data_IF_491545905168
#
_entry.id   IF_491545905168
#
_cell.length_a   1.000
_cell.length_b   1.000
_cell.length_c   1.000
_cell.angle_alpha   90.00
_cell.angle_beta   90.00
_cell.angle_gamma   90.00
#
_symmetry.space_group_name_H-M   'P 1'
#
loop_
_entity.id
_entity.type
_entity.pdbx_description
1 polymer ?
#
# COMPACT_ATOMS: atom_id res chain seq x y z
N UNK A 1 5.00 -7.24 1.61
CA UNK A 1 6.00 -6.58 0.69
C UNK A 1 6.80 -5.75 1.49
N UNK A 2 6.50 -4.54 1.35
CA UNK A 2 6.78 -3.13 1.53
C UNK A 2 7.76 -3.11 3.00
N UNK A 3 7.02 -3.32 4.05
CA UNK A 3 7.72 -3.60 5.27
C UNK A 3 9.04 -4.06 5.60
N UNK A 4 9.03 -5.32 4.25
CA UNK A 4 10.09 -6.11 4.35
C UNK A 4 11.48 -5.39 3.30
N UNK A 5 11.05 -5.21 2.23
CA UNK A 5 11.51 -4.34 0.77
C UNK A 5 12.45 -3.33 1.82
N UNK A 6 11.46 -2.46 2.93
CA UNK A 6 12.65 -1.23 2.83
C UNK A 6 13.51 -1.71 4.25
N UNK A 7 13.56 -3.26 4.83
CA UNK A 7 14.43 -3.97 6.05
C UNK A 7 13.58 -3.39 7.17
N UNK A 8 12.56 -2.88 7.36
CA UNK A 8 11.73 -2.63 8.37
C UNK A 8 11.24 -3.81 9.63
N UNK A 9 11.06 -3.27 10.63
CA UNK A 9 10.86 -4.32 11.79
C UNK A 9 9.05 -4.10 11.65
N UNK A 10 8.15 -5.23 11.39
CA UNK A 10 6.45 -4.91 11.28
C UNK A 10 6.10 -4.50 12.71
N UNK A 11 6.83 -5.67 13.40
CA UNK A 11 6.30 -5.25 15.08
C UNK A 11 6.36 -3.61 15.52
N UNK A 12 7.31 -3.42 15.48
CA UNK A 12 8.09 -1.82 15.50
C UNK A 12 7.09 -0.65 14.49
N UNK A 13 6.76 -1.06 13.43
CA UNK A 13 5.55 -0.27 12.26
C UNK A 13 4.22 -0.48 13.05
N UNK A 14 4.22 -1.75 13.27
CA UNK A 14 2.43 -1.52 13.32
C UNK A 14 2.54 -0.73 14.77
N UNK A 15 3.08 -1.04 15.75
CA UNK A 15 3.46 -0.26 17.10
C UNK A 15 3.37 1.36 17.40
N UNK A 16 4.26 1.70 15.97
CA UNK A 16 4.49 3.17 15.68
C UNK A 16 3.39 3.72 14.96
N UNK A 17 2.37 3.52 14.10
CA UNK A 17 1.15 3.10 13.25
C UNK A 17 0.42 3.64 14.77
N UNK A 18 -0.18 2.58 15.13
CA UNK A 18 -0.91 2.34 16.45
C UNK A 18 -1.11 2.94 17.68
N UNK A 19 0.27 3.52 18.23
CA UNK A 19 0.59 4.32 19.48
C UNK A 19 0.61 5.53 19.26
N UNK A 20 1.40 6.11 17.84
CA UNK A 20 1.69 7.43 17.82
C UNK A 20 0.65 7.43 17.34
N UNK A 21 -0.11 7.42 16.09
CA UNK A 21 -0.64 7.70 14.97
C UNK A 21 0.12 8.76 14.04
N UNK A 22 1.00 8.47 13.41
CA UNK A 22 1.89 9.81 13.08
C UNK A 22 1.24 10.38 12.06
N UNK A 23 1.66 11.45 11.11
CA UNK A 23 1.31 12.17 10.31
C UNK A 23 2.25 11.64 9.35
N UNK A 24 1.98 11.54 7.73
CA UNK A 24 2.85 10.73 6.90
C UNK A 24 4.14 11.37 6.79
N UNK A 25 4.80 12.93 7.20
CA UNK A 25 6.01 13.11 7.05
C UNK A 25 7.24 12.39 8.68
N UNK A 26 5.75 12.76 9.56
CA UNK A 26 6.26 12.05 11.04
C UNK A 26 6.84 10.71 11.04
N UNK A 27 5.73 9.82 9.91
CA UNK A 27 6.09 8.47 9.92
C UNK A 27 7.48 7.94 8.49
N UNK A 28 7.52 9.18 8.20
CA UNK A 28 9.13 9.48 7.04
C UNK A 28 10.15 9.63 7.84
N UNK A 29 9.75 10.29 8.97
CA UNK A 29 11.20 10.82 9.49
C UNK A 29 11.25 9.47 10.34
N UNK A 30 10.45 8.98 10.89
CA UNK A 30 10.52 7.71 11.91
C UNK A 30 11.24 6.85 10.90
N UNK A 31 10.83 6.39 9.31
CA UNK A 31 11.31 5.31 8.71
C UNK A 31 13.01 5.48 8.35
N UNK A 32 13.36 6.76 8.43
CA UNK A 32 14.77 7.16 8.16
C UNK A 32 15.58 6.81 9.82
N UNK A 33 15.14 6.92 10.95
CA UNK A 33 15.49 6.45 11.90
C UNK A 33 16.06 4.66 12.00
N UNK A 34 15.09 3.58 11.51
CA UNK A 34 15.30 2.46 12.07
C UNK A 34 16.46 2.04 11.25
N UNK A 35 17.05 1.26 12.16
CA UNK A 35 18.10 0.31 11.95
C UNK A 35 17.96 -0.59 10.86
N UNK A 36 18.78 -0.76 9.57
CA UNK A 36 18.62 -1.59 8.53
C UNK A 36 17.95 -1.04 7.70
N UNK A 37 17.16 -0.12 7.61
CA UNK A 37 16.39 0.68 6.44
C UNK A 37 16.76 0.58 5.10
N UNK A 38 16.56 0.39 3.62
CA UNK A 38 16.77 -0.02 3.03
C UNK A 38 16.55 1.48 1.82
N UNK A 39 17.09 2.22 2.19
CA UNK A 39 16.76 3.94 2.02
C UNK A 39 17.51 4.29 0.54
N UNK A 40 18.93 3.12 -0.06
CA UNK A 40 19.41 3.68 -1.24
C UNK A 40 18.76 3.25 -2.73
N UNK A 41 19.14 4.14 -3.50
CA UNK A 41 18.49 3.79 -4.93
C UNK A 41 18.49 3.01 -5.41
N UNK A 42 18.58 2.33 -4.98
CA UNK A 42 19.02 0.60 -5.57
C UNK A 42 17.96 -0.16 -5.24
N UNK A 43 17.38 -0.37 -4.00
CA UNK A 43 16.79 -0.82 -2.93
C UNK A 43 15.15 -0.56 -3.44
N UNK A 44 15.17 1.04 -3.26
CA UNK A 44 13.78 1.59 -3.77
C UNK A 44 13.63 1.30 -5.03
N UNK A 45 14.19 1.38 -6.63
CA UNK A 45 13.98 0.68 -7.49
C UNK A 45 13.92 -0.51 -8.00
N UNK A 46 14.19 -1.51 -6.94
CA UNK A 46 13.82 -2.55 -7.48
C UNK A 46 12.32 -3.00 -6.01
N UNK A 47 12.32 -2.36 -5.78
CA UNK A 47 11.20 -2.51 -4.47
C UNK A 47 9.77 -1.92 -5.30
N UNK A 48 9.87 -0.30 -5.91
CA UNK A 48 8.99 0.22 -6.85
C UNK A 48 8.64 -0.87 -8.16
N UNK A 49 9.52 -1.49 -8.47
CA UNK A 49 9.57 -2.19 -9.49
C UNK A 49 8.58 -3.81 -9.12
N UNK A 50 8.82 -4.53 -7.68
CA UNK A 50 8.15 -5.40 -7.43
C UNK A 50 6.22 -4.86 -7.02
N UNK A 51 6.08 -3.85 -7.00
CA UNK A 51 5.35 -3.18 -6.28
C UNK A 51 4.66 -2.77 -7.96
N UNK A 52 5.44 -1.80 -8.83
CA UNK A 52 3.89 -2.32 -10.23
C UNK A 52 3.73 -3.21 -10.84
N UNK A 53 4.51 -4.35 -10.70
CA UNK A 53 4.48 -5.51 -10.83
C UNK A 53 3.02 -6.57 -10.56
N UNK A 54 2.81 -5.99 -8.95
CA UNK A 54 1.87 -6.91 -8.43
C UNK A 54 0.70 -6.71 -8.64
N UNK A 55 0.40 -7.97 -8.92
CA UNK A 55 -1.88 -8.03 -9.81
C UNK A 55 -1.89 -9.13 -8.21
N UNK A 56 -3.46 -8.62 -7.76
CA UNK A 56 -4.46 -9.62 -6.60
C UNK A 56 -4.76 -10.44 -7.98
N UNK A 57 -4.64 -11.18 -6.55
CA UNK A 57 -5.69 -12.57 -6.99
C UNK A 57 -7.03 -12.58 -7.63
N UNK A 58 -7.19 -13.25 -8.95
CA UNK A 58 -8.89 -12.97 -9.55
C UNK A 58 -10.22 -12.86 -8.53
N UNK A 59 -10.47 -13.22 -7.34
CA UNK A 59 -11.08 -13.17 -6.50
C UNK A 59 -11.23 -12.09 -6.00
N UNK A 60 -9.61 -11.11 -5.67
CA UNK A 60 -9.82 -10.12 -5.27
C UNK A 60 -10.14 -8.84 -6.24
N UNK A 61 -9.19 -9.15 -7.29
CA UNK A 61 -9.96 -8.32 -8.63
C UNK A 61 -11.22 -8.05 -8.62
N UNK A 62 -12.26 -9.57 -8.77
CA UNK A 62 -13.75 -9.26 -9.13
C UNK A 62 -14.48 -8.49 -8.56
N UNK A 63 -13.99 -9.02 -7.10
CA UNK A 63 -14.77 -8.44 -5.63
C UNK A 63 -14.55 -6.50 -6.01
N UNK A 64 -13.12 -5.84 -6.42
CA UNK A 64 -13.21 -4.63 -5.98
C UNK A 64 -13.80 -4.03 -7.57
N UNK A 65 -13.75 -4.79 -8.98
CA UNK A 65 -14.43 -4.38 -9.73
C UNK A 65 -16.04 -4.62 -9.69
N UNK A 66 -16.55 -5.43 -8.79
CA UNK A 66 -18.02 -5.22 -8.62
C UNK A 66 -18.59 -4.52 -8.02
N UNK A 67 -17.63 -4.13 -6.74
CA UNK A 67 -17.87 -3.36 -6.12
C UNK A 67 -18.28 -1.36 -6.57
N UNK A 68 -17.63 -1.35 -7.67
CA UNK A 68 -17.40 -0.05 -8.36
C UNK A 68 -18.44 -0.60 -9.43
N UNK A 69 -19.20 -1.73 -9.80
CA UNK A 69 -20.25 -1.73 -10.94
C UNK A 69 -19.41 -1.64 -11.74
N UNK A 70 -18.05 -2.11 -12.41
CA UNK A 70 -17.95 -2.33 -13.57
C UNK A 70 -17.76 -3.76 -13.82
N UNK A 71 -17.46 -3.99 -15.12
CA UNK A 71 -18.21 -6.02 -15.44
C UNK A 71 -16.22 -6.05 -15.01
N UNK A 72 -15.76 -7.52 -15.07
CA UNK A 72 -14.61 -8.33 -14.80
C UNK A 72 -14.11 -8.05 -16.51
N UNK A 73 -12.83 -7.86 -15.85
CA UNK A 73 -11.93 -7.46 -17.36
C UNK A 73 -10.29 -6.48 -16.30
N UNK A 74 -10.48 -5.53 -17.38
CA UNK A 74 -8.63 -4.29 -16.47
C UNK A 74 -9.58 -3.82 -15.81
N UNK A 75 -9.04 -2.83 -14.68
CA UNK A 75 -7.73 -2.93 -14.42
C UNK A 75 -7.17 -4.37 -13.83
N UNK A 76 -6.51 -5.02 -14.47
CA UNK A 76 -5.32 -6.04 -13.74
C UNK A 76 -4.76 -5.47 -12.61
N UNK A 77 -3.94 -4.65 -12.61
CA UNK A 77 -2.59 -4.59 -11.40
C UNK A 77 -3.10 -3.91 -10.12
N UNK A 78 -2.94 -4.42 -9.50
CA UNK A 78 -3.18 -4.04 -7.98
C UNK A 78 -2.92 -2.69 -7.78
N UNK A 79 -2.12 -1.56 -8.27
CA UNK A 79 -2.26 -0.16 -8.04
C UNK A 79 -3.47 0.23 -8.44
N UNK A 80 -4.12 0.40 -9.33
CA UNK A 80 -5.15 0.87 -10.54
C UNK A 80 -6.67 0.31 -9.41
N UNK A 81 -6.58 -1.06 -9.50
CA UNK A 81 -7.23 -1.61 -8.27
C UNK A 81 -7.55 -0.81 -6.63
N UNK A 82 -6.68 -0.65 -6.16
CA UNK A 82 -6.77 -0.03 -5.17
C UNK A 82 -7.07 1.14 -5.11
N UNK A 83 -6.76 1.60 -6.17
CA UNK A 83 -6.85 3.60 -6.46
C UNK A 83 -8.89 3.08 -6.48
N UNK A 84 -9.17 2.47 -7.35
CA UNK A 84 -10.56 2.14 -7.66
C UNK A 84 -11.27 1.93 -6.08
N UNK A 85 -10.81 0.89 -5.09
CA UNK A 85 -11.29 0.33 -3.72
C UNK A 85 -11.53 1.78 -2.55
N UNK A 86 -10.43 2.16 -2.77
CA UNK A 86 -9.75 3.61 -2.00
C UNK A 86 -10.70 4.68 -2.02
N UNK A 87 -11.17 5.35 -3.67
CA UNK A 87 -11.77 6.26 -4.03
C UNK A 87 -13.28 5.88 -3.11
N UNK A 88 -13.90 4.89 -3.79
CA UNK A 88 -15.22 4.10 -3.37
C UNK A 88 -15.39 4.25 -1.65
N UNK A 89 -14.27 3.61 -0.61
CA UNK A 89 -14.66 3.38 0.26
C UNK A 89 -14.39 5.15 1.16
N UNK A 90 -13.40 5.77 0.76
CA UNK A 90 -13.61 7.28 0.78
C UNK A 90 -14.91 7.54 0.70
N UNK A 91 -15.14 7.58 -0.44
CA UNK A 91 -16.87 8.21 -0.81
C UNK A 91 -17.98 7.58 0.33
N UNK A 92 -17.41 6.78 0.54
CA UNK A 92 -18.54 6.02 1.72
C UNK A 92 -18.85 6.21 3.23
N UNK A 93 -17.28 6.66 3.41
CA UNK A 93 -16.94 6.80 4.83
C UNK A 93 -17.33 8.65 4.92
N UNK A 94 -16.86 9.57 4.07
CA UNK A 94 -17.29 10.73 4.21
C UNK A 94 -18.04 11.06 3.40
N UNK A 95 -19.13 11.03 2.73
CA UNK A 95 -19.80 11.35 2.00
C UNK A 95 -21.28 10.73 2.10
N UNK A 96 -21.23 8.95 1.80
CA UNK A 96 -22.15 8.66 1.87
C UNK A 96 -23.39 8.24 3.13
#
# INVERSE_FOLDING_TARGET
MVINGLGLNADAVRACITNDKPTYPQFEAWIREQDGAKLDADSISALNDSIEGYNHDDATRQGILSANGLPDGDPQDAVNLNNLDDWLEFHSAEIA
#
